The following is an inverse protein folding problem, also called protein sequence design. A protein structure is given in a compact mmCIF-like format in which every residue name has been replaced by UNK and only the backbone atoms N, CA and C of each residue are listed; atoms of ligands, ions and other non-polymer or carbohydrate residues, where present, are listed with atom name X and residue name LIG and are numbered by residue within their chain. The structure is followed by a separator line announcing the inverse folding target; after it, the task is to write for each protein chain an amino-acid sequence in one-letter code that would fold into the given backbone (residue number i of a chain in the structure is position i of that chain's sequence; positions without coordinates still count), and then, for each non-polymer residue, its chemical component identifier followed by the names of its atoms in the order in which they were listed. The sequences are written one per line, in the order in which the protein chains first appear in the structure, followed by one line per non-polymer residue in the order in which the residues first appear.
data_IF_056837946925
#
_entry.id   IF_056837946925
#
_cell.length_a   1.000
_cell.length_b   1.000
_cell.length_c   1.000
_cell.angle_alpha   90.00
_cell.angle_beta   90.00
_cell.angle_gamma   90.00
#
_symmetry.space_group_name_H-M   'P 1'
#
loop_
_entity.id
_entity.type
_entity.pdbx_description
1 polymer ?
#
# COMPACT_ATOMS: atom_id res chain seq x y z
N UNK A 1 -36.36 78.55 28.44
CA UNK A 1 -35.41 78.47 27.39
C UNK A 1 -34.78 77.28 27.48
N UNK A 2 -35.35 76.34 26.39
CA UNK A 2 -34.47 74.95 26.61
C UNK A 2 -33.37 74.69 25.76
N UNK A 3 -31.77 74.24 26.03
CA UNK A 3 -31.02 73.91 25.16
C UNK A 3 -30.98 72.32 25.30
N UNK A 4 -30.90 71.98 24.16
CA UNK A 4 -30.72 70.28 23.71
C UNK A 4 -29.35 69.99 23.16
N UNK A 5 -28.35 69.16 23.98
CA UNK A 5 -27.14 68.84 23.79
C UNK A 5 -27.59 67.26 23.28
N UNK A 6 -27.27 67.71 21.72
CA UNK A 6 -27.06 65.73 20.66
C UNK A 6 -25.49 65.43 21.14
N UNK A 7 -25.57 64.69 21.99
CA UNK A 7 -24.87 63.54 22.21
C UNK A 7 -24.51 62.74 21.21
N UNK A 8 -23.51 62.41 20.00
CA UNK A 8 -23.53 62.40 18.82
C UNK A 8 -22.11 61.06 19.13
N UNK A 9 -22.90 60.09 19.63
CA UNK A 9 -22.26 58.42 19.57
C UNK A 9 -21.71 57.94 18.18
N UNK A 10 -20.19 57.78 18.81
CA UNK A 10 -19.45 57.43 17.46
C UNK A 10 -19.15 56.15 17.45
N UNK A 11 -20.21 55.36 16.78
CA UNK A 11 -20.07 53.46 16.31
C UNK A 11 -18.50 52.98 15.91
N UNK A 12 -17.96 52.98 16.43
CA UNK A 12 -16.52 52.56 16.00
C UNK A 12 -16.48 50.82 15.34
N UNK A 13 -16.83 50.59 14.57
CA UNK A 13 -17.15 49.54 13.75
C UNK A 13 -15.55 48.85 13.42
N UNK A 14 -14.97 48.08 14.19
CA UNK A 14 -13.77 46.59 14.80
C UNK A 14 -14.27 46.19 13.80
N UNK A 15 -13.78 46.28 12.38
CA UNK A 15 -14.07 44.88 11.26
C UNK A 15 -13.07 44.13 11.65
N UNK A 16 -12.69 43.03 12.54
CA UNK A 16 -12.07 42.20 12.41
C UNK A 16 -11.71 41.73 11.23
N UNK A 17 -10.70 41.39 10.57
CA UNK A 17 -10.53 40.18 9.58
C UNK A 17 -10.61 39.03 10.80
N UNK A 18 -11.34 38.24 10.87
CA UNK A 18 -10.91 36.81 11.01
C UNK A 18 -10.49 36.07 9.76
N UNK A 19 -9.26 35.44 9.58
CA UNK A 19 -9.13 34.86 8.41
C UNK A 19 -10.23 33.80 8.78
N UNK A 20 -11.27 33.86 7.75
CA UNK A 20 -12.50 32.71 7.14
C UNK A 20 -11.98 31.50 7.10
N UNK A 21 -11.92 30.36 7.88
CA UNK A 21 -11.49 29.14 7.51
C UNK A 21 -13.11 28.77 6.77
N UNK A 22 -13.57 28.90 5.26
CA UNK A 22 -14.01 28.09 4.68
C UNK A 22 -14.31 27.17 4.71
N UNK A 23 -14.84 26.44 5.52
CA UNK A 23 -15.41 24.56 5.71
C UNK A 23 -15.93 24.73 4.67
N UNK A 24 -16.11 24.84 3.57
CA UNK A 24 -16.67 24.37 2.20
C UNK A 24 -16.28 22.89 2.22
N UNK A 25 -17.27 22.16 3.03
CA UNK A 25 -17.43 20.77 3.08
C UNK A 25 -18.12 20.31 1.80
N UNK A 26 -17.09 19.73 0.47
CA UNK A 26 -17.97 19.60 -0.57
C UNK A 26 -18.91 18.05 -0.78
N UNK A 27 -20.05 18.86 -0.33
CA UNK A 27 -21.01 17.45 -0.57
C UNK A 27 -21.58 16.88 -1.75
N UNK A 28 -21.51 15.57 -2.07
CA UNK A 28 -21.56 14.93 -3.11
C UNK A 28 -22.69 13.76 -3.00
N UNK A 29 -23.08 13.83 -4.23
CA UNK A 29 -24.48 12.63 -4.60
C UNK A 29 -24.08 11.51 -5.52
N UNK A 30 -23.91 10.45 -4.88
CA UNK A 30 -23.53 8.80 -5.65
C UNK A 30 -24.50 8.70 -6.75
N UNK A 31 -24.19 8.86 -8.03
CA UNK A 31 -25.37 8.98 -9.18
C UNK A 31 -26.15 7.47 -9.33
N UNK A 32 -25.89 6.50 -8.57
CA UNK A 32 -26.10 5.12 -8.45
C UNK A 32 -26.90 4.87 -7.24
N UNK A 33 -28.37 4.77 -7.37
CA UNK A 33 -29.25 3.99 -6.45
C UNK A 33 -28.83 4.11 -5.18
N UNK A 34 -27.59 4.32 -4.70
CA UNK A 34 -27.38 4.38 -2.93
C UNK A 34 -27.73 6.04 -2.28
N UNK A 35 -29.24 6.17 -1.78
CA UNK A 35 -29.38 6.95 -0.97
C UNK A 35 -28.62 7.75 0.11
N UNK A 36 -27.47 8.08 -0.22
CA UNK A 36 -26.84 8.70 0.75
C UNK A 36 -26.06 9.61 0.54
N UNK A 37 -25.56 11.29 1.01
CA UNK A 37 -24.74 11.88 0.86
C UNK A 37 -23.35 11.98 1.23
N UNK A 38 -22.64 11.72 0.66
CA UNK A 38 -20.90 11.86 0.54
C UNK A 38 -19.99 13.24 0.71
N UNK A 39 -19.12 13.08 1.25
CA UNK A 39 -18.42 14.63 1.61
C UNK A 39 -16.79 13.77 1.22
N UNK A 40 -16.30 15.21 0.31
CA UNK A 40 -14.54 15.07 0.16
C UNK A 40 -14.32 15.97 0.95
N UNK A 41 -12.95 14.94 1.59
CA UNK A 41 -12.72 16.30 2.48
C UNK A 41 -12.14 17.41 1.51
N UNK A 42 -11.36 18.55 2.35
CA UNK A 42 -10.78 19.70 1.71
C UNK A 42 -9.45 19.30 1.65
N UNK A 43 -9.05 18.63 2.83
CA UNK A 43 -7.51 19.06 3.20
C UNK A 43 -6.69 17.22 2.72
N UNK A 44 -5.94 17.46 1.55
CA UNK A 44 -5.30 16.36 1.09
C UNK A 44 -3.59 16.33 1.91
N UNK A 45 -3.63 14.87 1.46
CA UNK A 45 -2.41 14.81 2.53
C UNK A 45 -1.44 14.85 0.66
N UNK A 46 0.04 15.55 1.04
CA UNK A 46 0.59 15.32 -0.01
C UNK A 46 1.13 13.59 -0.78
N UNK A 47 0.59 14.14 -2.19
CA UNK A 47 0.84 12.71 -2.67
C UNK A 47 -0.19 11.64 -2.42
N UNK A 48 -1.37 11.82 -1.68
CA UNK A 48 -2.17 10.90 -1.48
C UNK A 48 -3.29 11.36 -1.90
N UNK A 49 -4.42 10.22 -2.20
CA UNK A 49 -5.99 10.58 -2.73
C UNK A 49 -6.97 11.10 -1.60
N UNK A 50 -7.71 12.23 -1.83
CA UNK A 50 -8.99 11.99 -0.81
C UNK A 50 -9.75 10.99 -1.03
N UNK A 51 -10.31 10.42 -0.16
CA UNK A 51 -11.19 9.35 0.20
C UNK A 51 -12.92 10.04 0.25
N UNK A 52 -13.61 9.49 -0.22
CA UNK A 52 -15.08 9.58 0.26
C UNK A 52 -15.54 9.03 1.89
N UNK A 53 -16.29 10.51 2.42
CA UNK A 53 -17.06 10.07 3.36
C UNK A 53 -18.44 10.12 3.51
N UNK A 54 -19.39 9.16 3.99
CA UNK A 54 -18.26 8.13 5.05
C UNK A 54 -17.78 6.39 4.53
N UNK A 55 -16.86 6.45 5.07
CA UNK A 55 -15.82 5.71 4.14
C UNK A 55 -16.65 3.90 3.87
N UNK A 56 -16.69 3.83 2.90
CA UNK A 56 -17.27 2.21 2.10
C UNK A 56 -16.05 1.68 2.32
N UNK A 57 -15.97 0.13 2.99
CA UNK A 57 -15.25 -0.91 2.57
C UNK A 57 -15.47 -1.37 1.34
N UNK A 58 -14.12 -2.34 0.96
CA UNK A 58 -14.48 -2.83 -0.38
C UNK A 58 -15.30 -4.49 0.47
N UNK A 59 -15.75 -4.77 -1.12
CA UNK A 59 -16.87 -5.81 -0.92
C UNK A 59 -16.31 -7.33 -0.30
N UNK A 60 -15.09 -6.79 -0.65
CA UNK A 60 -13.42 -8.46 -0.74
C UNK A 60 -13.08 -8.04 0.59
N UNK A 61 -13.14 -6.92 1.40
CA UNK A 61 -12.30 -6.50 2.57
C UNK A 61 -12.30 -7.31 3.76
N UNK A 62 -11.23 -7.51 4.41
CA UNK A 62 -10.70 -8.55 5.19
C UNK A 62 -10.11 -9.87 4.87
N UNK A 63 -9.82 -10.24 3.18
CA UNK A 63 -9.39 -11.62 2.95
C UNK A 63 -7.87 -11.49 2.31
N UNK A 64 -7.56 -10.38 2.29
CA UNK A 64 -5.91 -10.00 2.20
C UNK A 64 -5.02 -10.32 3.12
N UNK A 65 -5.91 -10.52 4.25
CA UNK A 65 -4.94 -11.21 5.67
C UNK A 65 -4.30 -12.24 5.36
N UNK A 66 -5.73 -12.79 4.87
CA UNK A 66 -5.45 -13.92 5.23
C UNK A 66 -4.52 -14.72 4.13
N UNK A 67 -4.36 -14.09 2.93
CA UNK A 67 -3.58 -14.62 1.85
C UNK A 67 -2.60 -14.11 1.63
N UNK A 68 -2.13 -13.11 1.77
CA UNK A 68 -0.69 -12.69 2.10
C UNK A 68 0.60 -13.04 2.83
N UNK A 69 1.43 -13.37 3.03
CA UNK A 69 2.65 -13.59 3.34
C UNK A 69 2.73 -12.88 5.19
N UNK A 70 2.55 -11.64 5.11
CA UNK A 70 3.83 -10.39 5.89
C UNK A 70 2.19 -9.00 6.24
N UNK A 71 2.61 -8.00 6.79
CA UNK A 71 1.41 -7.11 7.54
C UNK A 71 2.59 -6.36 6.30
N UNK A 72 3.90 -6.49 6.22
CA UNK A 72 4.56 -5.82 5.06
C UNK A 72 4.09 -5.35 3.98
N UNK A 73 3.62 -7.03 3.53
CA UNK A 73 3.40 -7.28 1.68
C UNK A 73 2.11 -6.89 1.75
N UNK A 74 1.05 -7.15 3.02
CA UNK A 74 -0.41 -6.78 2.91
C UNK A 74 -0.29 -4.78 2.69
N UNK A 75 0.64 -3.98 3.63
CA UNK A 75 0.86 -2.71 3.46
C UNK A 75 0.79 -2.01 1.99
N UNK A 76 1.84 -2.91 2.02
CA UNK A 76 2.48 -2.35 0.55
C UNK A 76 1.73 -2.64 -0.69
N UNK A 77 0.73 -3.84 -0.61
CA UNK A 77 0.12 -4.43 -1.72
C UNK A 77 -0.67 -3.12 -2.08
N UNK A 78 -1.61 -2.90 -0.88
CA UNK A 78 -2.42 -1.74 -0.60
C UNK A 78 -2.10 -0.17 -1.08
N UNK A 79 -0.67 0.41 -0.51
CA UNK A 79 -0.33 1.80 -1.09
C UNK A 79 0.75 1.94 -2.16
N UNK A 80 1.20 0.53 -2.32
CA UNK A 80 1.83 0.83 -3.45
C UNK A 80 0.58 0.61 -5.06
N UNK A 81 -0.51 0.31 -4.53
CA UNK A 81 -1.12 -0.09 -5.67
C UNK A 81 -1.73 1.37 -5.79
N UNK A 82 -1.87 2.16 -5.03
CA UNK A 82 -2.39 3.56 -5.11
C UNK A 82 -1.44 4.52 -5.99
N UNK A 83 0.38 4.41 -5.45
CA UNK A 83 1.03 4.38 -5.91
C UNK A 83 1.21 4.38 -7.65
N UNK A 84 1.10 3.08 -7.99
CA UNK A 84 0.60 2.51 -9.28
C UNK A 84 -0.26 3.41 -10.16
N UNK A 85 -1.16 3.88 -9.18
CA UNK A 85 -2.88 4.65 -9.94
C UNK A 85 -2.60 6.01 -10.58
N UNK A 86 -1.51 6.69 -9.85
CA UNK A 86 -1.38 8.03 -9.87
C UNK A 86 -0.45 8.50 -11.27
N UNK A 87 0.09 7.28 -11.59
CA UNK A 87 0.45 7.50 -13.20
C UNK A 87 -0.82 7.43 -14.48
N UNK A 88 -1.58 6.97 -14.17
CA UNK A 88 -3.12 6.77 -14.67
C UNK A 88 -4.13 8.28 -14.28
N UNK A 89 -4.21 8.05 -12.61
CA UNK A 89 -5.37 9.06 -11.94
C UNK A 89 -4.90 9.68 -11.27
N UNK A 90 -4.81 11.36 -11.70
CA UNK A 90 -3.55 12.33 -10.81
C UNK A 90 -4.54 12.19 -9.24
N UNK A 91 -3.87 12.13 -8.14
CA UNK A 91 -4.76 12.47 -6.75
C UNK A 91 -5.33 13.63 -6.88
N UNK A 92 -4.95 14.89 -7.41
CA UNK A 92 -5.92 16.47 -7.48
C UNK A 92 -7.11 16.15 -8.17
N UNK A 93 -7.15 14.87 -9.31
CA UNK A 93 -8.08 15.80 -9.49
C UNK A 93 -9.54 13.98 -9.24
N UNK A 94 -9.09 13.00 -9.08
CA UNK A 94 -9.78 11.82 -8.44
C UNK A 94 -9.55 12.00 -7.06
N UNK A 95 -10.53 10.83 -6.54
CA UNK A 95 -10.56 10.41 -4.87
C UNK A 95 -11.17 9.17 -4.93
N UNK A 96 -10.20 8.43 -4.15
CA UNK A 96 -10.07 6.98 -4.03
C UNK A 96 -11.23 6.83 -3.17
N UNK A 97 -11.98 5.44 -3.55
CA UNK A 97 -12.91 4.45 -3.26
C UNK A 97 -12.40 3.17 -3.08
N UNK A 98 -12.54 2.61 -1.84
CA UNK A 98 -11.99 0.79 -1.85
C UNK A 98 -13.16 0.05 -3.19
N UNK A 99 -12.50 -1.20 -3.56
CA UNK A 99 -13.13 -2.32 -4.72
C UNK A 99 -14.71 -2.48 -4.32
N UNK A 100 -15.41 -1.66 -5.08
CA UNK A 100 -17.27 -2.07 -5.25
C UNK A 100 -17.28 -3.42 -6.08
N UNK A 101 -16.28 -3.55 -6.63
CA UNK A 101 -17.56 -4.53 -8.22
C UNK A 101 -16.92 -6.22 -7.75
N UNK A 102 -15.50 -6.32 -7.35
CA UNK A 102 -15.28 -7.49 -6.90
C UNK A 102 -15.72 -7.91 -5.13
N UNK A 103 -16.56 -9.05 -5.16
CA UNK A 103 -17.25 -9.29 -3.84
C UNK A 103 -16.17 -10.63 -3.10
N UNK A 104 -16.04 -11.22 -2.38
CA UNK A 104 -15.60 -11.96 -1.74
C UNK A 104 -15.89 -13.44 -1.69
N UNK A 105 -16.76 -13.71 -2.86
CA UNK A 105 -17.30 -15.04 -3.25
C UNK A 105 -16.64 -14.95 -4.72
N UNK A 106 -16.86 -13.97 -5.63
CA UNK A 106 -16.06 -13.80 -7.31
C UNK A 106 -14.41 -13.76 -6.58
N UNK A 107 -13.82 -13.10 -5.58
CA UNK A 107 -12.44 -13.10 -5.35
C UNK A 107 -12.10 -14.60 -4.97
N UNK A 108 -12.75 -15.16 -3.66
CA UNK A 108 -12.50 -16.73 -3.34
C UNK A 108 -12.71 -17.40 -4.81
N UNK A 109 -13.43 -17.46 -5.60
CA UNK A 109 -13.60 -18.10 -6.66
C UNK A 109 -12.41 -18.13 -7.65
N UNK A 110 -11.88 -16.81 -7.60
CA UNK A 110 -11.03 -16.70 -8.79
C UNK A 110 -9.46 -17.53 -7.75
N UNK A 111 -9.11 -17.17 -6.47
CA UNK A 111 -7.85 -17.82 -6.54
C UNK A 111 -7.85 -19.21 -6.19
N UNK A 112 -8.99 -19.68 -6.40
CA UNK A 112 -8.93 -21.26 -6.56
C UNK A 112 -8.16 -21.97 -7.82
N UNK A 113 -7.79 -22.74 -7.68
CA UNK A 113 -7.23 -23.76 -8.98
C UNK A 113 -8.00 -23.78 -9.91
N UNK A 114 -7.71 -23.99 -11.19
CA UNK A 114 -9.14 -24.87 -12.12
C UNK A 114 -8.98 -26.49 -11.48
N UNK A 115 -10.00 -26.61 -11.55
CA UNK A 115 -10.68 -27.92 -11.37
C UNK A 115 -10.68 -28.94 -12.57
N UNK A 116 -10.15 -30.44 -12.41
CA UNK A 116 -11.19 -31.48 -13.19
C UNK A 116 -13.08 -31.64 -12.99
N UNK A 117 -13.05 -32.48 -13.55
CA UNK A 117 -14.69 -32.50 -13.35
C UNK A 117 -15.26 -33.61 -12.37
N UNK A 118 -14.18 -34.33 -11.96
CA UNK A 118 -14.04 -35.36 -10.53
C UNK A 118 -14.01 -34.36 -9.20
N UNK A 119 -13.02 -33.72 -9.43
CA UNK A 119 -12.55 -32.61 -8.06
C UNK A 119 -14.02 -31.43 -8.26
N UNK A 120 -14.50 -31.22 -9.11
CA UNK A 120 -15.21 -30.16 -8.96
C UNK A 120 -16.83 -30.78 -8.24
N UNK A 121 -17.09 -32.06 -8.83
CA UNK A 121 -18.20 -32.80 -8.07
C UNK A 121 -17.61 -33.18 -6.42
N UNK A 122 -16.25 -33.37 -6.21
CA UNK A 122 -16.02 -33.64 -4.61
C UNK A 122 -16.48 -32.01 -3.83
N UNK A 123 -16.08 -31.26 -4.30
CA UNK A 123 -16.78 -29.73 -3.68
C UNK A 123 -17.70 -29.24 -3.72
N UNK A 124 -18.77 -30.09 -4.47
CA UNK A 124 -20.08 -29.49 -4.53
C UNK A 124 -20.12 -28.40 -5.57
N UNK A 125 -19.21 -28.19 -6.43
CA UNK A 125 -19.09 -26.59 -7.27
C UNK A 125 -19.23 -27.12 -8.86
N UNK A 126 -20.14 -26.31 -9.45
CA UNK A 126 -20.70 -26.44 -10.09
C UNK A 126 -19.52 -26.27 -11.44
N UNK A 127 -20.14 -26.33 -12.89
CA UNK A 127 -19.21 -26.05 -13.90
C UNK A 127 -18.44 -24.89 -14.26
N UNK A 128 -19.53 -23.66 -14.14
CA UNK A 128 -19.69 -22.29 -14.09
C UNK A 128 -18.99 -21.65 -13.04
N UNK A 129 -18.40 -22.22 -11.70
CA UNK A 129 -17.94 -21.72 -10.96
C UNK A 129 -16.39 -22.39 -10.87
N UNK A 130 -16.10 -23.32 -11.96
CA UNK A 130 -14.33 -23.10 -12.24
C UNK A 130 -14.16 -21.94 -13.24
N UNK A 131 -14.33 -21.08 -12.48
CA UNK A 131 -13.12 -19.74 -12.60
C UNK A 131 -11.87 -19.87 -11.85
N UNK A 132 -11.09 -20.32 -11.53
CA UNK A 132 -9.77 -20.72 -10.64
C UNK A 132 -8.92 -19.98 -11.51
N UNK A 133 -8.22 -18.94 -11.19
CA UNK A 133 -6.77 -18.43 -11.88
C UNK A 133 -5.63 -19.09 -11.58
N UNK A 134 -5.61 -20.17 -10.42
CA UNK A 134 -4.33 -20.73 -10.63
C UNK A 134 -4.03 -22.14 -11.52
N UNK A 135 -3.38 -22.67 -11.26
CA UNK A 135 -3.45 -23.55 -12.37
C UNK A 135 -3.92 -25.10 -12.18
N UNK A 136 -4.61 -25.82 -12.78
CA UNK A 136 -4.93 -26.92 -12.23
C UNK A 136 -3.95 -27.59 -11.68
N UNK A 137 -4.46 -28.93 -10.99
CA UNK A 137 -3.99 -30.10 -10.13
C UNK A 137 -4.24 -30.64 -10.30
N UNK A 138 -3.98 -31.95 -11.45
CA UNK A 138 -4.53 -33.21 -11.37
C UNK A 138 -4.41 -34.30 -10.45
N UNK A 139 -3.64 -34.17 -9.56
CA UNK A 139 -3.19 -35.11 -8.34
C UNK A 139 -2.13 -35.92 -8.89
N UNK A 140 -1.31 -36.20 -10.11
CA UNK A 140 -0.66 -37.33 -10.90
C UNK A 140 0.78 -37.22 -10.37
N UNK A 141 1.21 -37.67 -9.98
CA UNK A 141 2.48 -38.02 -9.13
C UNK A 141 2.72 -37.60 -7.35
N UNK A 142 3.79 -37.67 -7.78
CA UNK A 142 4.11 -36.98 -5.84
C UNK A 142 3.66 -35.85 -5.56
N UNK A 143 3.09 -35.83 -4.23
CA UNK A 143 3.00 -34.37 -3.85
C UNK A 143 3.87 -33.06 -4.31
N UNK A 144 4.91 -33.60 -3.96
CA UNK A 144 6.45 -32.76 -4.46
C UNK A 144 5.93 -32.60 -5.97
N UNK A 145 6.05 -33.36 -7.23
CA UNK A 145 6.20 -32.70 -8.31
C UNK A 145 4.71 -32.34 -8.45
N UNK A 146 3.57 -32.58 -8.01
CA UNK A 146 2.86 -31.46 -8.27
C UNK A 146 3.23 -30.15 -7.84
N UNK A 147 3.67 -29.60 -6.93
CA UNK A 147 3.33 -28.33 -6.50
C UNK A 147 4.77 -27.40 -6.86
N UNK A 148 5.54 -28.55 -7.67
CA UNK A 148 6.84 -28.08 -8.55
C UNK A 148 6.22 -27.38 -9.68
N UNK A 149 5.62 -28.56 -10.56
CA UNK A 149 4.65 -28.52 -11.92
C UNK A 149 3.72 -27.20 -11.61
N UNK A 150 3.12 -27.30 -10.47
CA UNK A 150 2.21 -26.41 -10.66
C UNK A 150 1.57 -25.38 -9.21
N UNK A 151 2.74 -24.70 -9.03
CA UNK A 151 2.06 -24.19 -7.63
C UNK A 151 1.45 -22.85 -8.07
N UNK A 152 0.70 -22.53 -6.86
CA UNK A 152 -0.20 -21.30 -6.31
C UNK A 152 0.54 -20.30 -6.61
N UNK A 153 0.45 -19.37 -8.43
CA UNK A 153 0.84 -18.12 -8.29
C UNK A 153 -0.14 -17.29 -7.79
N UNK A 154 -1.04 -17.36 -7.54
CA UNK A 154 -1.89 -16.34 -7.62
C UNK A 154 -2.17 -15.83 -6.00
N UNK A 155 -1.85 -15.25 -4.92
CA UNK A 155 -2.14 -15.19 -3.49
C UNK A 155 -3.60 -14.59 -3.30
N UNK A 156 -3.77 -13.03 -3.89
CA UNK A 156 -4.51 -12.29 -4.09
C UNK A 156 -4.83 -11.75 -5.40
N UNK A 157 -6.19 -10.92 -4.97
CA UNK A 157 -7.07 -9.65 -5.67
C UNK A 157 -7.23 -8.40 -5.05
N UNK A 158 -7.00 -7.33 -5.27
CA UNK A 158 -7.52 -6.63 -4.52
C UNK A 158 -7.83 -5.14 -5.99
N UNK A 159 -8.91 -4.50 -5.30
CA UNK A 159 -9.45 -3.58 -6.62
C UNK A 159 -9.67 -2.11 -5.96
N UNK A 160 -9.14 -1.28 -6.57
CA UNK A 160 -9.45 0.14 -6.33
C UNK A 160 -9.98 0.91 -6.84
N UNK A 161 -10.87 1.55 -6.52
CA UNK A 161 -12.13 2.87 -7.62
C UNK A 161 -11.36 3.84 -7.84
N UNK A 162 -11.52 5.24 -8.40
CA UNK A 162 -11.06 6.11 -8.90
C UNK A 162 -12.10 7.06 -9.42
N UNK A 163 -12.79 7.82 -8.30
CA UNK A 163 -13.92 8.64 -9.18
C UNK A 163 -13.38 9.72 -9.20
N UNK A 164 -14.13 10.53 -10.32
CA UNK A 164 -14.16 11.64 -10.78
C UNK A 164 -15.85 12.85 -9.95
N UNK A 165 -15.17 14.12 -9.93
CA UNK A 165 -16.39 15.11 -9.53
C UNK A 165 -16.86 15.06 -10.32
N UNK A 166 -18.56 15.86 -10.31
CA UNK A 166 -18.75 15.97 -11.71
C UNK A 166 -20.35 17.11 -11.04
N UNK A 167 -20.19 18.63 -11.15
CA UNK A 167 -21.04 19.22 -10.11
C UNK A 167 -21.14 19.17 -8.47
N UNK A 168 -22.09 17.78 -8.53
CA UNK A 168 -22.84 17.42 -7.22
C UNK A 168 -22.84 16.21 -7.24
N UNK A 169 -22.15 15.33 -8.37
CA UNK A 169 -21.67 13.68 -7.91
C UNK A 169 -20.49 13.38 -8.25
N UNK A 170 -20.27 12.44 -7.49
CA UNK A 170 -19.04 11.44 -8.02
C UNK A 170 -19.38 10.54 -9.02
N UNK A 171 -18.82 9.71 -9.75
CA UNK A 171 -18.76 8.94 -11.14
C UNK A 171 -17.24 8.24 -11.06
N UNK A 172 -17.33 6.92 -11.71
CA UNK A 172 -16.54 5.95 -11.94
C UNK A 172 -15.67 6.77 -12.86
N UNK A 173 -14.11 6.94 -12.83
CA UNK A 173 -13.36 7.62 -13.98
C UNK A 173 -12.65 6.46 -14.39
N UNK A 174 -12.09 5.37 -13.17
CA UNK A 174 -10.96 4.12 -13.53
C UNK A 174 -11.16 3.22 -12.59
N UNK A 175 -10.50 2.34 -12.88
CA UNK A 175 -10.24 0.97 -11.88
C UNK A 175 -8.90 0.47 -12.44
N UNK A 176 -8.10 0.36 -10.93
CA UNK A 176 -6.87 -0.78 -10.72
C UNK A 176 -7.04 -1.48 -10.17
N UNK A 177 -6.80 -2.75 -10.19
CA UNK A 177 -6.74 -4.33 -10.29
C UNK A 177 -5.12 -5.03 -9.86
N UNK A 178 -4.86 -5.04 -8.84
CA UNK A 178 -3.51 -5.38 -8.49
C UNK A 178 -3.93 -6.95 -8.30
N UNK A 179 -2.75 -7.67 -8.61
CA UNK A 179 -2.33 -9.11 -8.31
C UNK A 179 -1.06 -9.58 -7.67
N UNK A 180 -1.57 -9.98 -6.33
CA UNK A 180 -0.50 -10.18 -5.39
C UNK A 180 -0.16 -11.83 -5.99
N UNK A 181 1.20 -11.93 -6.02
CA UNK A 181 1.94 -13.19 -7.05
C UNK A 181 2.76 -13.95 -5.68
N UNK A 182 3.03 -15.08 -5.81
CA UNK A 182 4.05 -15.85 -4.74
C UNK A 182 5.10 -16.01 -4.83
N UNK A 183 5.93 -15.70 -4.42
CA UNK A 183 7.45 -15.46 -5.16
C UNK A 183 8.03 -17.37 -4.22
N UNK A 184 7.39 -17.54 -3.44
CA UNK A 184 7.15 -19.13 -2.71
C UNK A 184 6.23 -19.87 -2.26
N UNK A 185 5.68 -20.62 -3.14
CA UNK A 185 4.95 -21.47 -2.48
C UNK A 185 4.85 -22.69 -1.16
N UNK A 186 4.19 -22.84 -0.68
CA UNK A 186 4.49 -23.69 0.61
C UNK A 186 3.30 -24.90 0.68
N UNK A 187 3.75 -25.57 1.47
CA UNK A 187 2.74 -27.09 0.85
C UNK A 187 3.72 -27.60 1.76
N UNK A 188 2.30 -28.48 1.73
CA UNK A 188 2.65 -29.75 3.18
C UNK A 188 2.40 -31.14 2.30
N UNK A 189 3.11 -31.90 2.42
CA UNK A 189 2.74 -33.38 2.17
C UNK A 189 2.00 -34.22 2.44
N UNK A 190 1.80 -34.22 4.23
CA UNK A 190 0.80 -35.05 4.86
C UNK A 190 -0.06 -33.86 5.40
N UNK A 191 -1.48 -34.09 5.97
CA UNK A 191 -2.27 -32.93 7.20
C UNK A 191 -1.42 -32.93 8.34
N UNK A 192 -1.03 -31.97 8.47
CA UNK A 192 -0.31 -31.20 9.68
C UNK A 192 1.45 -31.65 10.28
N UNK A 193 1.83 -32.06 8.79
CA UNK A 193 3.10 -32.27 8.54
C UNK A 193 4.13 -30.87 8.46
N UNK A 194 5.23 -31.34 8.04
CA UNK A 194 6.35 -30.37 7.61
C UNK A 194 5.95 -29.18 6.75
N UNK A 195 5.88 -28.15 6.64
CA UNK A 195 5.81 -27.24 5.40
C UNK A 195 6.92 -26.93 4.37
N UNK A 196 6.96 -27.44 3.14
CA UNK A 196 7.80 -27.55 2.24
C UNK A 196 7.90 -25.84 1.25
N UNK A 197 8.65 -25.70 0.45
CA UNK A 197 9.09 -24.44 -0.38
C UNK A 197 9.05 -24.75 -1.61
N UNK A 198 8.54 -23.99 -2.41
CA UNK A 198 9.19 -24.39 -3.77
C UNK A 198 9.22 -22.51 -4.62
N UNK A 199 10.13 -22.62 -4.33
CA UNK A 199 9.99 -20.98 -4.92
C UNK A 199 9.95 -20.94 -6.62
N UNK A 200 9.61 -20.15 -6.54
CA UNK A 200 8.88 -19.56 -8.33
C UNK A 200 10.17 -18.08 -8.92
N UNK A 201 10.53 -18.31 -10.21
CA UNK A 201 11.39 -17.38 -10.58
C UNK A 201 10.32 -16.32 -10.79
N UNK A 202 11.11 -14.66 -11.20
CA UNK A 202 10.47 -13.90 -11.59
C UNK A 202 9.94 -13.98 -12.73
N UNK A 203 10.39 -14.35 -13.43
CA UNK A 203 10.11 -14.66 -14.89
C UNK A 203 8.98 -15.64 -15.59
N UNK A 204 9.01 -16.61 -14.60
CA UNK A 204 7.93 -17.52 -14.07
C UNK A 204 6.57 -16.24 -13.63
N UNK A 205 6.39 -16.12 -12.91
CA UNK A 205 5.43 -15.13 -11.77
C UNK A 205 5.01 -14.11 -13.41
N UNK A 206 6.01 -13.35 -13.91
CA UNK A 206 5.55 -12.37 -14.68
C UNK A 206 4.74 -13.07 -15.83
N UNK A 207 5.62 -13.97 -16.18
CA UNK A 207 4.44 -14.76 -17.92
C UNK A 207 3.33 -15.52 -17.11
N UNK A 208 2.87 -16.03 -16.21
CA UNK A 208 1.94 -16.40 -15.32
C UNK A 208 0.76 -15.26 -15.21
N UNK A 209 1.26 -14.21 -14.56
CA UNK A 209 0.59 -13.02 -14.03
C UNK A 209 0.27 -12.30 -15.29
N UNK A 210 0.86 -12.16 -15.88
CA UNK A 210 0.40 -11.52 -17.63
C UNK A 210 -0.96 -12.21 -18.23
N UNK A 211 -0.34 -13.76 -17.91
CA UNK A 211 -1.84 -14.71 -18.67
C UNK A 211 -3.28 -14.58 -17.42
N UNK A 212 -2.75 -13.92 -16.32
CA UNK A 212 -4.00 -14.32 -15.69
C UNK A 212 -4.52 -12.36 -15.59
N UNK A 213 -3.73 -11.87 -15.87
CA UNK A 213 -4.23 -10.50 -15.88
C UNK A 213 -5.35 -10.47 -17.28
N UNK A 214 -4.50 -10.80 -18.16
CA UNK A 214 -6.16 -10.69 -19.51
C UNK A 214 -7.01 -11.49 -19.14
N UNK A 215 -6.90 -12.47 -18.37
CA UNK A 215 -8.47 -13.26 -17.81
C UNK A 215 -9.42 -12.48 -16.71
N UNK A 216 -8.59 -11.87 -16.58
CA UNK A 216 -9.13 -10.76 -14.85
C UNK A 216 -10.09 -9.69 -16.05
N UNK A 217 -9.29 -9.12 -16.91
CA UNK A 217 -9.56 -8.10 -17.51
C UNK A 217 -10.85 -8.36 -18.40
N UNK A 218 -11.29 -9.35 -19.03
CA UNK A 218 -12.09 -9.88 -19.86
C UNK A 218 -13.51 -10.12 -18.99
N UNK A 219 -12.85 -10.83 -18.17
CA UNK A 219 -14.24 -11.00 -16.53
C UNK A 219 -14.54 -9.56 -16.11
N UNK A 220 -13.75 -8.77 -16.07
CA UNK A 220 -13.86 -7.42 -15.23
C UNK A 220 -15.18 -6.25 -16.17
N UNK A 221 -14.44 -6.44 -17.52
CA UNK A 221 -15.15 -5.88 -18.96
C UNK A 221 -16.72 -6.56 -18.95
N UNK A 222 -17.07 -7.63 -18.25
CA UNK A 222 -18.22 -8.08 -18.55
C UNK A 222 -19.22 -7.74 -17.36
N UNK A 223 -18.47 -7.10 -16.36
CA UNK A 223 -19.10 -6.80 -14.88
C UNK A 223 -19.83 -5.28 -15.09
N UNK A 224 -21.34 -5.12 -14.60
CA UNK A 224 -21.76 -3.92 -15.03
C UNK A 224 -21.12 -2.82 -14.49
N UNK A 225 -21.39 -1.65 -15.71
CA UNK A 225 -20.44 -0.45 -15.52
C UNK A 225 -19.36 -0.35 -15.90
N UNK A 226 -18.19 -1.34 -16.74
CA UNK A 226 -16.95 -1.13 -16.77
C UNK A 226 -16.91 -1.57 -17.77
N UNK A 227 -17.06 -1.90 -19.11
CA UNK A 227 -17.22 -1.40 -20.45
C UNK A 227 -16.36 -0.65 -20.91
N UNK A 228 -16.23 0.68 -20.42
CA UNK A 228 -15.66 1.28 -20.90
C UNK A 228 -15.05 2.48 -19.93
N UNK A 229 -14.41 1.84 -19.17
CA UNK A 229 -13.80 2.54 -17.74
C UNK A 229 -12.41 1.97 -18.04
N UNK A 230 -11.40 2.92 -17.97
CA UNK A 230 -10.02 2.36 -17.95
C UNK A 230 -9.96 1.54 -16.62
N UNK A 231 -9.36 0.33 -16.94
CA UNK A 231 -9.22 -0.43 -16.25
C UNK A 231 -7.52 -0.75 -16.19
N UNK A 232 -6.46 -0.46 -15.30
CA UNK A 232 -4.84 -0.80 -14.82
C UNK A 232 -5.09 -2.25 -14.69
N UNK A 233 -3.95 -2.89 -14.85
CA UNK A 233 -4.06 -4.15 -13.56
C UNK A 233 -2.21 -4.06 -13.71
N UNK A 234 -1.85 -4.06 -12.11
CA UNK A 234 -0.32 -4.35 -11.77
C UNK A 234 -0.27 -6.05 -11.30
N UNK A 235 1.10 -6.32 -11.73
CA UNK A 235 1.65 -7.55 -10.56
C UNK A 235 2.43 -7.15 -9.43
N UNK A 236 1.97 -7.91 -8.25
CA UNK A 236 2.60 -7.40 -6.70
C UNK A 236 3.64 -8.82 -6.96
N UNK A 237 4.65 -8.73 -6.76
CA UNK A 237 5.36 -10.04 -6.00
C UNK A 237 5.55 -10.28 -4.49
N UNK A 238 4.97 -10.42 -3.59
CA UNK A 238 4.80 -10.75 -2.40
C UNK A 238 6.56 -12.09 -1.69
N UNK A 239 6.83 -11.26 -0.84
CA UNK A 239 8.21 -11.98 -0.47
C UNK A 239 7.87 -13.11 0.33
N UNK A 240 8.82 -13.78 0.65
CA UNK A 240 8.48 -15.30 1.79
C UNK A 240 7.79 -14.61 3.03
N UNK A 241 7.42 -15.26 3.88
CA UNK A 241 6.64 -15.95 5.12
C UNK A 241 7.97 -14.96 6.50
N UNK A 242 9.23 -15.07 6.32
CA UNK A 242 9.92 -14.73 7.15
C UNK A 242 10.92 -13.66 6.72
N UNK A 243 10.68 -13.04 5.50
CA UNK A 243 11.26 -11.64 4.83
C UNK A 243 10.44 -10.64 5.79
N UNK A 244 11.40 -9.58 5.89
CA UNK A 244 11.05 -8.68 7.27
C UNK A 244 11.04 -7.05 6.55
N UNK A 245 10.85 -7.25 4.91
CA UNK A 245 10.60 -6.24 4.00
C UNK A 245 9.75 -6.72 3.11
N UNK A 246 8.77 -5.75 2.90
CA UNK A 246 8.04 -6.20 2.18
C UNK A 246 8.35 -6.42 0.23
N UNK A 247 7.21 -7.25 -0.82
CA UNK A 247 7.43 -7.23 -2.06
C UNK A 247 6.83 -5.56 -2.50
N UNK A 248 7.09 -6.40 -4.18
CA UNK A 248 7.26 -4.54 -4.59
C UNK A 248 5.86 -5.05 -6.11
N UNK A 249 5.16 -3.51 -6.32
CA UNK A 249 4.48 -3.88 -7.86
C UNK A 249 5.38 -3.64 -8.98
N UNK A 250 5.97 -4.67 -9.81
CA UNK A 250 7.08 -4.71 -10.81
C UNK A 250 6.67 -4.85 -12.36
N UNK A 251 5.40 -4.38 -12.65
CA UNK A 251 5.33 -4.21 -13.97
C UNK A 251 3.52 -4.13 -13.83
N UNK A 252 2.77 -3.06 -14.58
CA UNK A 252 1.18 -2.95 -14.77
C UNK A 252 1.21 -2.63 -16.29
N UNK A 253 -0.28 -2.72 -16.92
CA UNK A 253 -0.89 -2.35 -18.04
C UNK A 253 -2.08 -2.13 -17.95
N UNK A 254 -2.32 -1.05 -19.09
CA UNK A 254 -3.71 -0.30 -18.79
C UNK A 254 -4.38 -0.86 -20.09
N UNK A 255 -5.85 -0.84 -19.85
CA UNK A 255 -6.91 -1.05 -21.00
C UNK A 255 -7.90 0.05 -20.51
N UNK A 256 -7.78 1.06 -22.07
CA UNK A 256 -8.65 2.40 -21.51
C UNK A 256 -9.97 1.83 -22.12
N UNK A 257 -10.20 0.85 -22.87
CA UNK A 257 -11.67 0.14 -23.50
C UNK A 257 -11.11 -0.97 -24.19
N UNK A 258 -12.38 -1.89 -24.32
CA UNK A 258 -11.95 -3.21 -24.93
C UNK A 258 -11.51 -4.16 -24.18
N UNK A 259 -11.32 -5.19 -24.97
CA UNK A 259 -10.75 -6.39 -24.15
C UNK A 259 -9.47 -7.43 -24.21
N UNK A 260 -8.75 -6.19 -24.60
CA UNK A 260 -6.66 -6.01 -24.33
C UNK A 260 -6.23 -5.22 -23.71
N UNK A 261 -5.47 -5.61 -23.02
CA UNK A 261 -4.42 -4.67 -22.14
C UNK A 261 -3.26 -4.31 -23.18
N UNK A 262 -3.00 -2.50 -22.74
CA UNK A 262 -2.01 -2.42 -23.81
C UNK A 262 -0.21 -2.84 -23.36
N UNK A 263 0.53 -1.92 -23.82
CA UNK A 263 1.70 -2.79 -23.04
C UNK A 263 2.12 -2.82 -21.81
N UNK A 264 2.99 -3.79 -21.18
CA UNK A 264 3.45 -3.46 -20.35
C UNK A 264 4.14 -2.51 -19.68
N UNK A 265 4.40 -2.00 -18.68
CA UNK A 265 5.32 -0.86 -17.92
C UNK A 265 5.84 -1.81 -16.85
N UNK A 266 7.62 -1.56 -16.89
CA UNK A 266 8.01 -1.79 -16.02
C UNK A 266 8.18 -0.84 -14.95
N UNK A 267 7.92 -1.15 -13.63
CA UNK A 267 7.87 -0.35 -12.23
C UNK A 267 9.24 -1.03 -11.75
N UNK A 268 10.29 0.49 -11.09
CA UNK A 268 11.29 -0.18 -10.60
C UNK A 268 11.51 0.38 -9.49
N UNK A 269 10.95 -0.42 -8.34
CA UNK A 269 10.30 0.10 -7.04
C UNK A 269 11.44 -1.40 -6.61
N UNK A 270 12.22 -1.58 -5.08
CA UNK A 270 12.52 -2.61 -4.81
C UNK A 270 12.93 -1.68 -3.00
N UNK A 271 12.49 -2.83 -2.01
CA UNK A 271 12.70 -2.31 -0.83
C UNK A 271 14.16 -3.46 -0.06
N UNK A 272 14.74 -2.83 0.43
CA UNK A 272 15.73 -3.10 0.85
C UNK A 272 15.93 -3.02 2.64
N UNK A 273 16.62 -3.93 3.37
CA UNK A 273 16.96 -4.19 4.83
C UNK A 273 18.35 -3.43 4.98
N UNK A 274 18.53 -2.74 5.78
CA UNK A 274 19.89 -2.10 6.19
C UNK A 274 19.89 -2.52 8.07
N UNK A 275 21.05 -3.30 8.91
CA UNK A 275 21.96 -3.80 7.06
C UNK A 275 21.71 -4.67 6.86
N UNK A 276 22.27 -5.15 5.96
CA UNK A 276 21.95 -6.92 4.64
C UNK A 276 23.41 -6.94 4.12
N UNK A 277 23.57 -8.28 3.46
CA UNK A 277 24.47 -8.85 2.60
C UNK A 277 24.24 -7.82 1.14
N UNK A 278 22.93 -8.00 1.12
CA UNK A 278 22.10 -7.14 0.19
C UNK A 278 22.77 -5.65 -0.20
N UNK A 279 22.26 -5.04 0.76
CA UNK A 279 22.68 -3.44 1.03
C UNK A 279 24.27 -3.36 1.00
N UNK A 280 24.85 -4.45 1.10
CA UNK A 280 26.24 -3.84 1.11
C UNK A 280 27.06 -4.36 -0.11
N UNK A 281 26.31 -5.20 -0.35
CA UNK A 281 27.08 -5.49 -2.15
C UNK A 281 26.17 -4.62 -3.39
N UNK A 282 25.18 -4.46 -2.85
CA UNK A 282 24.59 -3.73 -3.95
C UNK A 282 24.32 -2.35 -3.41
N UNK A 283 23.74 -1.73 -2.46
CA UNK A 283 23.89 -0.65 -2.20
C UNK A 283 24.54 0.09 -1.34
N UNK A 284 26.14 -0.13 -1.59
CA UNK A 284 27.05 0.11 -0.72
C UNK A 284 27.60 1.56 -0.14
N UNK A 285 26.89 2.40 -0.84
CA UNK A 285 26.94 3.70 -0.45
C UNK A 285 25.62 4.13 1.23
N UNK A 286 24.62 3.75 0.61
CA UNK A 286 23.87 3.49 1.04
C UNK A 286 23.73 3.31 2.73
N UNK A 287 24.53 1.96 2.73
CA UNK A 287 25.02 0.89 3.99
C UNK A 287 26.14 1.95 4.71
N UNK A 288 26.55 2.25 3.62
CA UNK A 288 27.69 3.07 4.73
C UNK A 288 27.24 4.20 5.68
N UNK A 289 26.32 5.04 4.63
CA UNK A 289 25.80 6.48 6.06
C UNK A 289 24.67 5.59 7.05
N UNK A 290 23.79 4.57 6.42
CA UNK A 290 23.03 3.78 7.46
C UNK A 290 23.94 3.39 8.73
N UNK A 291 25.09 2.43 8.74
CA UNK A 291 26.03 1.79 9.26
C UNK A 291 26.37 3.12 10.36
N UNK A 292 27.31 4.47 10.20
CA UNK A 292 27.63 5.40 10.52
C UNK A 292 26.03 5.83 12.02
N UNK A 293 25.18 6.12 11.40
CA UNK A 293 23.82 6.52 11.98
C UNK A 293 23.48 5.43 13.46
N UNK A 294 24.11 3.92 12.39
CA UNK A 294 23.69 2.94 13.84
C UNK A 294 24.83 2.48 14.61
N UNK A 295 25.94 2.49 14.09
CA UNK A 295 26.75 2.91 15.33
C UNK A 295 26.89 3.78 16.31
N UNK A 296 26.69 5.35 16.19
CA UNK A 296 26.57 6.34 16.94
C UNK A 296 24.99 5.94 17.87
N UNK A 297 23.88 5.41 16.89
CA UNK A 297 22.76 5.22 18.13
C UNK A 297 23.20 3.61 19.64
N UNK A 298 24.31 3.01 18.86
CA UNK A 298 24.40 1.97 19.61
C UNK A 298 25.64 2.29 20.76
N UNK A 299 26.25 3.12 20.16
CA UNK A 299 27.33 3.59 21.85
C UNK A 299 26.66 4.35 22.93
N UNK A 300 25.46 4.75 22.43
CA UNK A 300 24.50 5.54 23.84
C UNK A 300 24.00 4.44 24.18
N UNK A 301 23.92 3.08 24.13
CA UNK A 301 23.44 2.13 24.92
C UNK A 301 24.16 0.97 24.79
N UNK A 302 24.71 0.65 26.16
CA UNK A 302 25.89 -1.23 25.81
C UNK A 302 25.28 -1.98 26.04
N UNK A 303 23.89 -2.25 26.00
CA UNK A 303 23.10 -3.37 26.04
C UNK A 303 22.15 -3.29 25.13
N UNK A 304 22.62 -3.03 23.59
CA UNK A 304 21.07 -2.56 22.97
C UNK A 304 20.58 -3.38 21.71
N UNK A 305 19.67 -3.96 21.07
CA UNK A 305 18.59 -4.96 20.72
C UNK A 305 18.80 -4.21 19.04
N UNK A 306 19.76 -3.89 18.27
CA UNK A 306 19.85 -3.30 16.99
C UNK A 306 19.34 -2.60 16.42
N UNK A 307 19.26 -1.41 15.80
CA UNK A 307 18.79 -0.33 14.96
C UNK A 307 18.20 -1.39 13.50
N UNK A 308 17.08 -1.44 13.03
CA UNK A 308 16.62 -2.23 11.86
C UNK A 308 16.27 -0.54 10.61
N UNK A 309 16.71 -0.27 9.24
CA UNK A 309 16.42 -0.09 8.88
C UNK A 309 15.81 -0.21 7.22
N UNK A 310 14.79 0.19 7.07
CA UNK A 310 13.84 -0.29 5.52
C UNK A 310 14.31 0.78 4.60
N UNK A 311 14.97 0.72 3.27
CA UNK A 311 15.27 1.68 2.40
C UNK A 311 13.89 1.23 1.58
N UNK A 312 13.69 2.38 0.90
CA UNK A 312 12.91 2.28 -0.39
C UNK A 312 13.26 3.09 -1.57
N UNK A 313 13.67 2.26 -2.56
CA UNK A 313 14.24 2.32 -3.61
C UNK A 313 13.10 2.63 -4.79
N UNK A 314 13.70 3.51 -5.36
CA UNK A 314 13.23 3.81 -6.93
C UNK A 314 13.35 4.52 -7.86
N UNK A 315 13.32 3.47 -9.15
CA UNK A 315 14.25 4.41 -10.52
C UNK A 315 15.83 4.10 -10.03
N UNK A 316 16.47 3.22 -9.61
CA UNK A 316 17.60 2.96 -8.67
C UNK A 316 18.22 3.95 -7.67
N UNK A 317 17.51 4.93 -7.12
CA UNK A 317 17.64 5.91 -6.12
C UNK A 317 16.92 5.31 -4.74
N UNK A 318 17.96 5.35 -3.37
CA UNK A 318 17.12 5.35 -2.31
C UNK A 318 16.13 6.42 -2.25
N UNK A 319 14.81 6.48 -1.83
CA UNK A 319 14.15 7.67 -1.86
C UNK A 319 13.48 7.94 -0.47
N UNK A 320 13.26 6.90 0.65
CA UNK A 320 12.87 7.11 1.72
C UNK A 320 13.37 5.97 2.71
N UNK A 321 13.97 6.34 3.85
CA UNK A 321 14.68 5.60 4.69
C UNK A 321 13.43 5.35 6.25
N UNK A 322 12.96 4.28 6.45
CA UNK A 322 12.57 4.06 7.66
C UNK A 322 13.19 3.12 8.76
N UNK A 323 13.27 3.78 9.61
CA UNK A 323 14.28 3.17 10.80
C UNK A 323 13.25 2.79 12.25
N UNK A 324 13.34 1.72 12.81
CA UNK A 324 12.97 1.35 14.16
C UNK A 324 14.44 1.27 15.27
N UNK A 325 14.16 1.96 16.17
CA UNK A 325 15.11 2.32 17.07
C UNK A 325 14.11 1.43 18.67
N UNK A 326 14.32 0.25 19.09
CA UNK A 326 13.81 -0.51 19.99
C UNK A 326 14.55 0.00 21.43
N UNK A 327 14.01 0.84 22.21
CA UNK A 327 14.92 1.47 23.10
C UNK A 327 14.29 0.95 24.93
N UNK A 328 15.38 0.96 25.90
CA UNK A 328 14.57 0.68 27.64
C UNK A 328 14.71 1.94 28.21
N UNK A 329 14.54 2.98 28.29
CA UNK A 329 14.76 4.07 28.83
C UNK A 329 13.17 4.07 30.47
N UNK A 330 14.22 4.95 31.21
CA UNK A 330 13.27 4.83 32.75
C UNK A 330 12.60 6.16 33.15
N UNK A 331 12.60 7.29 32.05
CA UNK A 331 11.63 8.52 32.26
C UNK A 331 12.21 9.27 30.91
N UNK A 332 11.43 10.35 31.00
CA UNK A 332 10.60 11.09 29.76
C UNK A 332 12.48 12.12 29.55
N UNK A 333 12.71 12.46 30.52
CA UNK A 333 14.22 13.34 30.43
C UNK A 333 14.92 12.40 29.36
N UNK A 334 15.25 11.13 29.82
CA UNK A 334 16.30 10.25 29.11
C UNK A 334 15.58 10.13 27.60
N UNK A 335 14.25 10.23 27.72
CA UNK A 335 13.99 9.97 25.70
C UNK A 335 13.95 11.17 25.42
N UNK A 336 13.64 12.74 25.71
CA UNK A 336 14.04 13.34 25.35
C UNK A 336 15.59 13.78 25.06
N UNK A 337 16.46 13.62 25.88
CA UNK A 337 18.23 13.55 25.93
C UNK A 337 18.26 12.42 24.21
N UNK A 338 17.71 11.36 24.85
CA UNK A 338 17.98 10.40 23.21
C UNK A 338 17.30 10.69 22.06
N UNK A 339 15.90 11.76 22.04
CA UNK A 339 15.29 12.09 20.87
C UNK A 339 16.12 13.36 20.59
N UNK A 340 16.53 14.09 21.04
CA UNK A 340 17.70 15.19 20.61
C UNK A 340 18.81 14.62 20.59
N UNK A 341 19.47 14.10 20.42
CA UNK A 341 20.44 12.92 20.00
C UNK A 341 20.78 12.20 18.15
N UNK A 342 19.50 11.87 18.65
CA UNK A 342 19.00 10.93 17.64
C UNK A 342 18.81 11.92 16.13
N UNK A 343 18.01 12.81 16.75
CA UNK A 343 17.56 13.92 15.26
C UNK A 343 18.85 15.05 15.07
N UNK A 344 20.04 14.52 15.76
CA UNK A 344 21.18 15.18 15.46
C UNK A 344 22.22 14.75 14.26
N UNK A 345 22.03 12.92 14.37
CA UNK A 345 22.37 11.79 13.90
C UNK A 345 21.89 11.72 12.60
N UNK A 346 20.73 11.97 12.55
CA UNK A 346 19.59 12.43 10.93
C UNK A 346 20.15 13.34 10.41
N UNK A 347 20.56 14.43 11.13
CA UNK A 347 20.82 15.56 9.92
C UNK A 347 22.78 15.41 9.47
N UNK A 348 23.39 14.89 10.41
CA UNK A 348 24.94 14.69 10.12
C UNK A 348 24.72 13.32 9.38
N UNK A 349 24.07 11.77 9.32
CA UNK A 349 24.96 11.00 8.34
C UNK A 349 24.04 11.44 7.33
N UNK A 350 22.14 11.32 7.32
CA UNK A 350 21.76 11.12 5.67
C UNK A 350 21.79 12.28 4.89
N UNK A 351 21.83 12.16 3.84
CA UNK A 351 21.71 12.71 2.61
C UNK A 351 20.19 13.65 2.45
N UNK A 352 20.76 15.08 2.22
CA UNK A 352 19.34 15.85 2.08
C UNK A 352 18.43 15.73 1.42
N UNK A 353 18.62 14.92 -0.09
CA UNK A 353 17.57 14.43 -0.82
C UNK A 353 16.43 12.91 -0.42
N UNK A 354 16.97 12.47 0.56
CA UNK A 354 16.77 11.18 1.52
C UNK A 354 15.53 11.95 2.19
N UNK A 355 14.29 10.95 2.36
CA UNK A 355 13.25 11.08 3.25
C UNK A 355 13.92 10.20 4.42
N UNK A 356 14.22 10.89 5.87
CA UNK A 356 14.39 10.02 6.84
C UNK A 356 12.75 10.03 8.27
N UNK A 357 12.71 8.61 8.40
CA UNK A 357 11.65 8.31 9.61
C UNK A 357 12.41 7.94 10.83
N UNK A 358 12.60 8.19 11.66
CA UNK A 358 12.99 7.47 13.26
C UNK A 358 11.90 7.22 13.68
N UNK A 359 11.94 6.01 14.33
CA UNK A 359 10.42 5.60 14.97
C UNK A 359 11.05 5.39 16.53
N UNK A 360 10.99 5.58 17.28
CA UNK A 360 11.79 5.30 18.58
C UNK A 360 10.64 4.56 19.58
N UNK A 361 11.12 2.66 20.15
CA UNK A 361 9.76 2.71 20.03
C UNK A 361 10.48 1.90 21.59
N UNK A 362 9.50 1.64 22.67
CA UNK A 362 9.63 1.05 23.73
C UNK A 362 8.49 -0.22 24.10
N UNK A 363 9.01 -1.35 25.38
CA UNK A 363 8.26 -2.12 25.37
C UNK A 363 6.50 -1.25 25.40
N UNK A 364 6.31 -0.51 25.92
CA UNK A 364 5.21 0.40 26.53
C UNK A 364 4.66 0.51 25.26
N UNK A 365 5.59 1.04 24.18
CA UNK A 365 4.81 1.70 22.83
C UNK A 365 5.88 2.61 22.48
N UNK A 366 4.85 3.66 21.24
CA UNK A 366 6.06 4.83 20.96
C UNK A 366 6.39 5.69 21.44
N UNK A 367 7.41 5.81 22.06
CA UNK A 367 8.44 7.29 22.73
C UNK A 367 8.67 7.92 21.73
N UNK A 368 9.10 8.28 20.63
CA UNK A 368 9.28 9.48 20.08
C UNK A 368 9.06 8.97 18.38
N UNK A 369 9.09 10.24 17.53
CA UNK A 369 8.85 10.36 16.24
C UNK A 369 9.98 11.20 15.48
N UNK A 370 11.06 11.15 14.70
CA UNK A 370 11.68 11.81 14.21
C UNK A 370 11.27 11.67 12.61
N UNK A 371 10.60 12.79 11.51
CA UNK A 371 10.75 12.96 10.58
C UNK A 371 11.72 13.87 9.45
N UNK A 372 12.20 13.81 8.31
CA UNK A 372 12.93 14.59 7.63
C UNK A 372 12.65 14.11 6.34
N UNK A 373 11.88 15.13 5.76
CA UNK A 373 11.00 15.16 4.34
C UNK A 373 12.71 15.93 3.51
N UNK A 374 13.04 14.71 2.19
CA UNK A 374 13.73 15.30 1.46
C UNK A 374 13.69 16.85 0.92
N UNK A 375 14.99 17.28 1.14
CA UNK A 375 15.45 19.40 1.19
C UNK A 375 14.38 19.42 2.03
N UNK A 376 14.16 19.13 3.50
CA UNK A 376 14.35 19.84 4.85
C UNK A 376 15.53 19.70 5.61
N UNK A 377 16.16 20.76 6.07
CA UNK A 377 16.98 21.28 7.03
C UNK A 377 16.70 20.50 8.50
N UNK A 378 15.76 20.95 8.73
CA UNK A 378 15.35 20.87 10.11
C UNK A 378 14.24 19.44 10.31
N UNK A 379 14.26 18.25 10.86
CA UNK A 379 13.51 17.19 11.10
C UNK A 379 12.03 17.81 11.94
N UNK A 380 10.84 17.61 12.05
CA UNK A 380 9.77 17.00 12.44
C UNK A 380 10.13 16.34 13.60
N UNK A 381 9.86 16.41 15.00
CA UNK A 381 9.84 15.51 16.12
C UNK A 381 8.98 15.98 17.29
N UNK A 382 8.10 14.20 17.36
CA UNK A 382 7.30 14.79 18.16
C UNK A 382 7.76 13.43 19.48
N UNK A 383 7.58 13.72 20.49
CA UNK A 383 7.78 13.04 21.85
C UNK A 383 6.20 12.53 22.41
N UNK A 384 5.69 11.30 22.79
CA UNK A 384 4.22 10.71 22.95
C UNK A 384 4.46 11.11 24.13
#
# INVERSE_FOLDING_TARGET
MKKWFSLLLGAVLITGCAPGFKDEKEVVKKKDDQKGTSIIPNYQLPDSYRSLIPFEPSKARGMVVSNLNSRYDINEFETGLMRVATGQFSPDKHVFQEGQHLDKETVGLWLNRKFTKEQLKERGLKEEQNVGLNPLNDGKGSVEEQNEKNPIYLAHVLEHNYLIKNEKSVKLSGVVVGLALNSVHYYQKEKYGATFEQKISHDKLEAEGKKMADEVLKRMRGMKGMGDVPIVIALFEQKGKNDVVPGNFFTYAVSDKGNSLGDWKKIDEEYVLFPSEEAEKDHRDDQTFYMRFKDDIEEYFPNYNGVIGRGFYKDGQLVDMKIEVPVQMFGEAEIIGFTQWATSLVIDHFPDYLNVEVAINSVNGAEALIVRNAGEEKPFVHIY
#
